data_IF_108178773826
#
_entry.id   IF_108178773826
#
_cell.length_a   1.000
_cell.length_b   1.000
_cell.length_c   1.000
_cell.angle_alpha   90.00
_cell.angle_beta   90.00
_cell.angle_gamma   90.00
#
_symmetry.space_group_name_H-M   'P 1'
#
loop_
_entity.id
_entity.type
_entity.pdbx_description
1 polymer ?
#
# COMPACT_ATOMS: atom_id res chain seq x y z
N UNK A 1 -15.11 12.56 -15.88
CA UNK A 1 -14.77 12.27 -14.65
C UNK A 1 -15.39 10.81 -13.88
N UNK A 2 -16.15 9.59 -14.87
CA UNK A 2 -16.45 8.40 -14.68
C UNK A 2 -15.45 7.83 -14.12
N UNK A 3 -14.51 7.83 -15.62
CA UNK A 3 -12.82 7.03 -15.25
C UNK A 3 -12.22 6.87 -14.78
N UNK A 4 -11.83 8.42 -13.77
CA UNK A 4 -11.14 8.65 -12.77
C UNK A 4 -12.11 7.76 -11.50
N UNK A 5 -13.15 8.03 -10.84
CA UNK A 5 -14.13 7.07 -10.25
C UNK A 5 -13.94 5.65 -10.64
N UNK A 6 -14.11 5.31 -11.95
CA UNK A 6 -14.29 4.08 -12.03
C UNK A 6 -12.83 3.54 -11.45
N UNK A 7 -11.34 3.63 -12.19
CA UNK A 7 -10.49 3.62 -11.37
C UNK A 7 -10.47 3.58 -10.03
N UNK A 8 -10.50 4.58 -9.39
CA UNK A 8 -10.34 4.71 -7.72
C UNK A 8 -11.30 3.51 -6.82
N UNK A 9 -12.25 3.05 -7.35
CA UNK A 9 -13.04 1.99 -7.44
C UNK A 9 -12.27 0.84 -7.53
N UNK A 10 -12.13 0.14 -9.20
CA UNK A 10 -11.36 -0.85 -9.17
C UNK A 10 -10.06 -0.75 -7.96
N UNK A 11 -8.92 -0.21 -7.90
CA UNK A 11 -8.01 -0.20 -7.40
C UNK A 11 -8.39 -0.58 -6.28
N UNK A 12 -9.19 0.18 -4.98
CA UNK A 12 -9.58 -0.20 -3.63
C UNK A 12 -9.82 -1.69 -3.25
N UNK A 13 -11.04 -2.17 -4.76
CA UNK A 13 -11.81 -3.33 -4.49
C UNK A 13 -10.28 -4.32 -4.48
N UNK A 14 -9.49 -4.08 -5.91
CA UNK A 14 -8.84 -5.35 -5.93
C UNK A 14 -7.72 -5.09 -4.75
N UNK A 15 -7.74 -4.19 -4.17
CA UNK A 15 -6.37 -4.51 -2.84
C UNK A 15 -7.43 -4.57 -1.76
N UNK A 16 -8.71 -4.20 -1.42
CA UNK A 16 -9.49 -4.96 -0.57
C UNK A 16 -9.61 -6.48 -0.81
N UNK A 17 -9.36 -7.28 -2.09
CA UNK A 17 -9.53 -8.58 -2.11
C UNK A 17 -7.94 -9.39 -2.41
N UNK A 18 -7.07 -8.42 -2.29
CA UNK A 18 -5.72 -9.26 -2.06
C UNK A 18 -5.62 -9.46 -0.62
N UNK A 19 -5.72 -8.49 0.24
CA UNK A 19 -6.10 -8.69 1.48
C UNK A 19 -6.71 -9.43 1.76
N UNK A 20 -7.77 -10.08 1.39
CA UNK A 20 -8.60 -11.40 1.41
C UNK A 20 -8.19 -12.43 1.19
N UNK A 21 -7.62 -12.75 0.26
CA UNK A 21 -7.23 -13.73 -0.48
C UNK A 21 -5.51 -14.35 0.47
N UNK A 22 -4.81 -13.20 0.76
CA UNK A 22 -3.75 -13.19 1.83
C UNK A 22 -4.08 -14.12 3.07
N UNK A 23 -5.07 -14.24 3.04
CA UNK A 23 -5.00 -15.32 4.90
C UNK A 23 -5.44 -16.24 4.41
N UNK A 24 -6.06 -16.91 2.99
CA UNK A 24 -6.19 -18.01 2.75
C UNK A 24 -4.71 -18.55 2.22
N UNK A 25 -3.92 -17.75 1.78
CA UNK A 25 -2.11 -17.94 1.19
C UNK A 25 -1.64 -18.61 2.91
N UNK A 26 -1.97 -17.68 3.66
CA UNK A 26 -1.43 -17.85 5.01
C UNK A 26 -1.44 -19.07 5.83
N UNK A 27 -2.66 -19.56 5.56
CA UNK A 27 -3.85 -20.83 6.11
C UNK A 27 -2.84 -21.97 5.51
N UNK A 28 -3.09 -22.16 4.02
CA UNK A 28 -2.07 -23.16 3.54
C UNK A 28 -0.65 -23.25 3.96
N UNK A 29 -0.39 -22.31 4.39
CA UNK A 29 1.28 -21.83 5.05
C UNK A 29 1.50 -22.77 6.37
N UNK A 30 0.12 -22.98 7.16
CA UNK A 30 -0.11 -23.47 8.30
C UNK A 30 -0.44 -22.63 9.36
N UNK A 31 -0.11 -21.39 9.33
CA UNK A 31 -0.98 -20.46 10.28
C UNK A 31 -1.89 -20.93 10.93
N UNK A 32 -2.62 -20.43 12.00
CA UNK A 32 -3.81 -20.72 12.63
C UNK A 32 -4.47 -19.23 12.26
N UNK A 33 -5.87 -19.35 12.40
CA UNK A 33 -6.45 -17.88 12.19
C UNK A 33 -6.31 -16.96 13.66
N UNK A 34 -6.12 -17.70 14.62
CA UNK A 34 -5.13 -16.43 15.93
C UNK A 34 -3.91 -16.00 15.10
N UNK A 35 -3.00 -16.61 14.59
CA UNK A 35 -2.16 -16.12 14.24
C UNK A 35 -2.26 -15.09 13.13
N UNK A 36 -3.27 -15.21 12.01
CA UNK A 36 -3.52 -14.37 11.03
C UNK A 36 -3.94 -13.05 11.66
N UNK A 37 -4.21 -13.68 12.58
CA UNK A 37 -5.37 -12.14 13.32
C UNK A 37 -4.21 -11.54 14.37
N UNK A 38 -3.32 -12.40 14.90
CA UNK A 38 -2.49 -11.34 15.55
C UNK A 38 -1.66 -10.58 14.40
N UNK A 39 -1.21 -10.76 13.53
CA UNK A 39 0.00 -10.57 12.14
C UNK A 39 -0.84 -9.15 11.73
N UNK A 40 -2.36 -9.58 11.53
CA UNK A 40 -3.22 -8.44 10.70
C UNK A 40 -3.77 -7.02 11.93
N UNK A 41 -3.56 -7.63 13.11
CA UNK A 41 -3.98 -6.28 14.46
C UNK A 41 -2.41 -5.69 14.70
N UNK A 42 -1.55 -6.00 14.18
CA UNK A 42 -0.18 -6.08 14.14
C UNK A 42 0.05 -4.60 13.03
N UNK A 43 -0.08 -5.15 12.21
CA UNK A 43 -0.55 -4.25 10.71
C UNK A 43 -1.33 -2.82 11.18
N UNK A 44 -2.27 -3.32 11.64
CA UNK A 44 -2.89 -2.07 11.60
C UNK A 44 -2.43 -1.26 12.88
N UNK A 45 -2.14 -1.72 13.64
CA UNK A 45 -1.37 -0.93 15.23
C UNK A 45 -0.19 -0.22 14.51
N UNK A 46 1.37 -0.66 13.80
CA UNK A 46 1.91 -0.22 13.47
C UNK A 46 1.32 0.84 12.30
N UNK A 47 0.41 0.45 11.30
CA UNK A 47 0.04 1.78 10.41
C UNK A 47 -0.37 2.89 11.27
N UNK A 48 -1.43 2.69 12.61
CA UNK A 48 -1.94 3.94 13.35
C UNK A 48 -0.75 4.85 14.09
N UNK A 49 0.17 4.16 14.48
CA UNK A 49 1.32 4.75 15.00
C UNK A 49 2.29 5.16 13.99
N UNK A 50 2.37 4.76 13.03
CA UNK A 50 3.64 5.55 11.63
C UNK A 50 2.70 6.40 11.02
N UNK A 51 1.34 6.41 11.18
CA UNK A 51 0.27 7.06 9.84
C UNK A 51 0.63 9.09 10.38
N UNK A 52 0.49 9.68 11.45
CA UNK A 52 1.16 11.16 11.79
C UNK A 52 2.40 10.96 11.57
N UNK A 53 3.50 10.35 11.73
CA UNK A 53 5.24 10.91 11.27
C UNK A 53 5.63 10.36 10.40
N UNK A 54 5.04 9.61 9.87
CA UNK A 54 4.93 9.52 8.27
C UNK A 54 4.61 9.99 7.18
N UNK A 55 3.23 10.73 7.67
CA UNK A 55 2.39 11.60 7.01
C UNK A 55 3.17 13.02 7.23
N UNK A 56 3.50 13.89 8.43
CA UNK A 56 4.04 14.89 8.83
C UNK A 56 5.63 14.67 7.77
N UNK A 57 6.27 13.24 7.51
CA UNK A 57 7.81 13.44 6.79
C UNK A 57 7.46 13.60 5.43
N UNK A 58 6.21 13.13 5.29
CA UNK A 58 5.56 12.96 3.42
C UNK A 58 5.23 14.74 3.07
N UNK A 59 4.73 15.44 4.01
CA UNK A 59 4.62 16.75 3.53
C UNK A 59 5.85 17.78 3.78
N UNK A 60 6.92 17.64 4.72
CA UNK A 60 8.08 18.44 4.48
C UNK A 60 9.05 18.03 3.77
N UNK A 61 9.80 16.29 3.73
CA UNK A 61 10.64 16.29 2.90
C UNK A 61 10.86 16.26 1.22
N UNK A 62 9.10 16.23 0.44
CA UNK A 62 9.35 16.04 -0.73
C UNK A 62 8.37 14.83 -0.61
N UNK A 63 6.98 14.79 -1.46
CA UNK A 63 5.83 14.09 -2.10
C UNK A 63 6.59 12.84 -2.96
N UNK A 64 7.87 13.12 -3.23
CA UNK A 64 8.06 12.42 -4.74
C UNK A 64 9.24 11.20 -4.02
N UNK A 65 9.65 11.38 -2.79
CA UNK A 65 10.45 10.59 -1.97
C UNK A 65 9.57 9.70 -1.20
N UNK A 66 8.24 10.31 -0.99
CA UNK A 66 7.24 9.46 0.09
C UNK A 66 7.03 8.09 -0.82
N UNK A 67 6.52 8.84 -2.07
CA UNK A 67 6.12 7.59 -2.95
C UNK A 67 7.17 6.58 -3.66
N UNK A 68 8.46 6.94 -3.83
CA UNK A 68 9.68 6.29 -4.16
C UNK A 68 9.69 4.98 -2.98
N UNK A 69 9.67 5.54 -1.52
CA UNK A 69 10.19 4.59 -0.34
C UNK A 69 8.55 4.07 -0.27
N UNK A 70 7.37 4.48 -0.24
CA UNK A 70 6.73 3.73 -0.56
C UNK A 70 6.79 2.54 -1.44
N UNK A 71 6.89 2.40 -2.53
CA UNK A 71 6.97 1.26 -3.65
C UNK A 71 8.06 0.33 -3.05
N UNK A 72 9.03 0.82 -2.94
CA UNK A 72 9.87 0.54 -2.28
C UNK A 72 9.75 -0.82 -1.09
N UNK A 73 9.33 -0.46 -0.26
CA UNK A 73 8.27 -0.81 1.02
C UNK A 73 7.53 -1.88 0.31
N UNK A 74 6.71 -1.43 -0.38
CA UNK A 74 5.40 -2.06 -0.78
C UNK A 74 6.25 -4.00 -2.24
N UNK A 75 7.66 -3.56 -2.64
CA UNK A 75 8.59 -4.66 -3.33
C UNK A 75 9.08 -5.10 -2.41
N UNK A 76 9.36 -5.02 -0.67
CA UNK A 76 9.74 -6.00 -0.31
C UNK A 76 8.79 -6.52 0.51
N UNK A 77 7.28 -6.28 0.97
CA UNK A 77 6.38 -6.78 1.47
C UNK A 77 6.00 -7.76 0.26
N UNK A 78 5.80 -7.57 -0.53
CA UNK A 78 5.84 -8.62 -1.77
C UNK A 78 7.10 -10.00 -1.89
N UNK A 79 8.32 -9.46 -1.98
CA UNK A 79 9.08 -10.66 -1.35
C UNK A 79 9.04 -11.52 -0.08
N UNK A 80 9.30 -10.51 0.55
CA UNK A 80 8.94 -11.44 1.77
C UNK A 80 7.90 -12.16 2.27
N UNK A 81 6.68 -11.79 1.08
CA UNK A 81 5.05 -12.46 1.51
C UNK A 81 5.49 -13.71 0.55
N UNK A 82 6.17 -13.93 -0.62
CA UNK A 82 6.44 -14.96 -1.31
C UNK A 82 7.35 -16.11 -0.70
N UNK A 83 8.47 -15.56 0.05
CA UNK A 83 9.56 -16.37 0.90
C UNK A 83 9.25 -17.08 1.88
N UNK A 84 8.33 -16.28 2.86
CA UNK A 84 8.41 -16.87 3.92
C UNK A 84 7.07 -17.86 4.31
N UNK A 85 7.56 -18.98 5.15
CA UNK A 85 6.61 -19.57 5.21
C UNK A 85 6.17 -19.72 7.04
N UNK A 86 7.00 -19.11 8.17
CA UNK A 86 6.72 -18.52 9.43
C UNK A 86 6.26 -17.65 9.57
N UNK A 87 5.81 -17.53 10.72
CA UNK A 87 4.94 -16.54 11.57
C UNK A 87 5.34 -15.37 11.02
N UNK A 88 7.05 -15.40 12.06
CA UNK A 88 7.54 -13.76 11.99
C UNK A 88 7.83 -13.49 10.69
N UNK A 89 8.00 -14.25 9.81
CA UNK A 89 8.35 -13.74 8.40
C UNK A 89 7.41 -12.84 7.86
N UNK A 90 6.07 -13.74 8.25
CA UNK A 90 4.34 -13.22 7.83
C UNK A 90 4.50 -11.46 8.65
N UNK A 91 4.98 -11.53 9.79
CA UNK A 91 5.01 -10.16 10.84
C UNK A 91 5.75 -8.97 9.92
N UNK A 92 7.12 -9.42 9.83
CA UNK A 92 8.12 -8.65 8.98
C UNK A 92 7.41 -8.25 7.38
N UNK A 93 6.86 -9.21 6.81
CA UNK A 93 5.95 -8.70 5.44
C UNK A 93 5.28 -7.45 5.86
N UNK A 94 4.14 -7.47 6.62
CA UNK A 94 3.21 -7.06 7.00
C UNK A 94 3.52 -5.78 8.17
N UNK A 95 4.85 -5.31 8.27
CA UNK A 95 5.03 -4.08 8.67
C UNK A 95 5.91 -3.71 7.68
N UNK A 96 6.40 -4.47 6.89
CA UNK A 96 6.73 -3.40 5.37
C UNK A 96 5.48 -2.66 4.99
N UNK A 97 4.22 -3.64 4.78
CA UNK A 97 3.32 -3.08 4.31
C UNK A 97 3.09 -2.00 4.68
N UNK A 98 2.99 -2.29 6.17
CA UNK A 98 1.83 -0.92 6.89
C UNK A 98 2.63 0.00 6.51
N UNK A 99 4.26 0.33 6.15
CA UNK A 99 5.06 1.49 6.31
C UNK A 99 4.58 1.76 4.99
N UNK A 100 4.44 0.69 3.93
CA UNK A 100 3.86 1.12 2.43
C UNK A 100 2.50 2.09 2.22
N UNK A 101 2.07 1.69 2.93
CA UNK A 101 0.24 2.36 2.84
C UNK A 101 0.44 3.39 3.74
N UNK A 102 0.69 3.55 4.96
CA UNK A 102 1.14 5.52 5.52
C UNK A 102 1.74 6.15 4.56
N UNK A 103 3.04 5.74 4.48
CA UNK A 103 3.63 6.40 3.46
C UNK A 103 2.87 6.80 1.73
N UNK A 104 2.22 6.10 1.67
CA UNK A 104 0.85 6.90 -0.15
C UNK A 104 -0.09 7.41 0.65
N UNK A 105 -1.04 7.05 1.85
CA UNK A 105 -1.90 7.38 1.97
C UNK A 105 -1.92 8.98 2.24
N UNK A 106 -0.80 10.01 2.85
CA UNK A 106 -0.97 11.45 3.22
C UNK A 106 -0.28 12.06 1.85
N UNK A 107 0.13 12.01 1.06
CA UNK A 107 1.25 12.42 -0.21
C UNK A 107 0.08 12.09 -1.01
N UNK A 108 -0.78 11.52 -1.62
CA UNK A 108 -1.50 11.61 -2.41
C UNK A 108 -2.51 13.04 -2.01
N UNK A 109 -3.04 13.15 -1.00
CA UNK A 109 -3.90 14.41 -0.86
C UNK A 109 -3.47 15.87 -0.72
N UNK A 110 -2.50 15.81 -0.79
CA UNK A 110 -1.17 17.11 -0.38
C UNK A 110 -1.09 17.32 -2.34
N UNK A 111 -0.70 16.05 -3.07
CA UNK A 111 -0.49 16.25 -4.02
C UNK A 111 -1.87 16.49 -5.16
N UNK A 112 -2.84 16.04 -4.78
CA UNK A 112 -3.93 16.53 -5.09
C UNK A 112 -4.96 17.96 -5.00
N UNK A 113 -4.51 18.41 -3.72
CA UNK A 113 -4.85 19.37 -3.20
C UNK A 113 -3.73 20.43 -3.90
N UNK A 114 -2.59 20.87 -4.47
CA UNK A 114 -1.75 21.17 -5.04
C UNK A 114 -1.75 21.29 -6.08
N UNK A 115 -2.03 20.09 -7.29
CA UNK A 115 -2.56 19.89 -8.35
C UNK A 115 -3.67 20.33 -8.77
N UNK A 116 -4.54 20.66 -7.84
CA UNK A 116 -5.89 21.67 -8.08
C UNK A 116 -5.62 23.27 -8.15
N UNK A 117 -4.43 23.60 -7.71
CA UNK A 117 -3.72 25.09 -8.03
C UNK A 117 -3.32 25.06 -9.73
N UNK A 118 -3.15 24.11 -10.35
CA UNK A 118 -2.37 24.04 -11.42
C UNK A 118 -2.64 23.09 -12.31
N UNK A 119 -3.48 23.34 -13.21
CA UNK A 119 -3.86 22.83 -14.84
C UNK A 119 -4.21 21.00 -14.86
N UNK A 120 -5.52 20.36 -14.68
CA UNK A 120 -6.14 19.55 -14.51
C UNK A 120 -5.61 18.12 -15.14
N UNK A 121 -4.78 18.55 -16.58
CA UNK A 121 -4.59 17.66 -17.57
C UNK A 121 -3.13 16.78 -17.25
N UNK A 122 -2.43 17.43 -16.69
CA UNK A 122 -1.59 17.06 -16.06
C UNK A 122 -1.29 15.84 -15.13
N UNK A 123 -2.38 16.12 -14.08
CA UNK A 123 -2.52 14.86 -13.12
C UNK A 123 -3.12 13.79 -13.70
N UNK A 124 -4.48 13.83 -14.40
CA UNK A 124 -4.32 12.19 -15.09
C UNK A 124 -2.91 11.93 -15.46
N UNK A 125 -2.30 12.34 -16.39
CA UNK A 125 -1.21 11.62 -16.55
C UNK A 125 -0.32 11.00 -15.71
N UNK A 126 -0.03 11.67 -14.71
CA UNK A 126 1.09 10.68 -13.62
C UNK A 126 0.20 10.28 -12.64
N UNK A 127 -0.94 10.24 -12.33
CA UNK A 127 -1.87 9.46 -11.46
C UNK A 127 -1.53 8.29 -12.02
N UNK A 128 -2.15 8.25 -13.45
CA UNK A 128 -2.33 7.00 -13.85
C UNK A 128 -0.41 6.40 -14.40
N UNK A 129 0.26 6.92 -13.95
CA UNK A 129 1.56 6.39 -14.27
C UNK A 129 2.23 5.57 -12.77
N UNK A 130 1.93 6.13 -11.61
CA UNK A 130 2.64 6.04 -10.48
C UNK A 130 1.59 4.92 -10.16
N UNK A 131 0.00 4.80 -11.10
CA UNK A 131 -0.64 4.03 -10.32
C UNK A 131 -1.27 2.70 -11.12
N UNK A 132 -0.48 2.89 -12.51
CA UNK A 132 0.52 1.76 -13.45
C UNK A 132 1.68 0.96 -12.40
N UNK A 133 2.56 1.54 -11.94
CA UNK A 133 3.53 0.86 -11.36
C UNK A 133 3.25 0.08 -9.77
N UNK A 134 1.70 0.36 -9.78
CA UNK A 134 1.39 -0.45 -8.07
C UNK A 134 0.16 -1.11 -8.41
N UNK A 135 -0.65 -0.86 -9.59
CA UNK A 135 -1.32 -2.05 -10.52
C UNK A 135 -0.46 -3.23 -11.01
N UNK A 136 0.62 -2.80 -11.48
CA UNK A 136 1.47 -3.86 -12.01
C UNK A 136 1.84 -4.44 -11.28
N UNK A 137 2.15 -3.80 -9.84
CA UNK A 137 2.89 -4.97 -8.72
C UNK A 137 1.51 -5.84 -8.30
N UNK A 138 0.34 -5.54 -8.22
CA UNK A 138 -0.59 -6.42 -8.14
C UNK A 138 -1.21 -7.18 -9.06
N UNK A 139 -1.01 -6.81 -9.85
CA UNK A 139 -1.54 -7.70 -11.11
C UNK A 139 -0.29 -9.22 -11.27
N UNK A 140 0.88 -8.77 -11.25
CA UNK A 140 1.75 -9.98 -11.23
C UNK A 140 1.75 -10.87 -10.06
N UNK A 141 1.05 -11.01 -9.17
CA UNK A 141 0.92 -11.63 -8.15
C UNK A 141 -0.60 -12.51 -8.47
N UNK A 142 -1.09 -12.54 -9.18
CA UNK A 142 -2.04 -14.25 -9.78
C UNK A 142 -1.14 -14.91 -10.28
#
# INVERSE_FOLDING_TARGET
>A
MASILAFGFLFNGIRILTGAFIVFYMFEKGLTLIDIGIIKSFQAFIMMVTDIPLGYFADRKSYKLSIILAAAFAATWLFLMGVSTSFSGFLLAEFFNALSLTLIAGPIMLYLFNMRKQNLHLLKKYLVQVLNIITLACLYLV
#
